data_IF_354475234728
#
_entry.id   IF_354475234728
#
_cell.length_a   1.000
_cell.length_b   1.000
_cell.length_c   1.000
_cell.angle_alpha   90.00
_cell.angle_beta   90.00
_cell.angle_gamma   90.00
#
_symmetry.space_group_name_H-M   'P 1'
#
loop_
_entity.id
_entity.type
_entity.pdbx_description
1 polymer ?
#
# COMPACT_ATOMS: atom_id res chain seq x y z
N UNK A 1 10.98 1.87 15.89
CA UNK A 1 10.54 0.55 16.14
C UNK A 1 9.83 0.34 14.49
N UNK A 2 10.21 0.87 13.51
CA UNK A 2 9.63 0.10 11.45
C UNK A 2 11.02 -1.38 11.46
N UNK A 3 11.94 -0.83 11.70
CA UNK A 3 12.75 -2.12 11.25
C UNK A 3 12.56 -3.08 11.65
N UNK A 4 11.86 -3.21 13.27
CA UNK A 4 11.65 -4.55 13.95
C UNK A 4 10.33 -5.02 13.47
N UNK A 5 9.56 -4.23 12.73
CA UNK A 5 8.40 -4.59 12.40
C UNK A 5 8.87 -5.24 10.87
N UNK A 6 9.59 -4.57 9.74
CA UNK A 6 9.89 -5.27 8.92
C UNK A 6 11.11 -6.34 8.88
N UNK A 7 11.81 -7.10 10.14
CA UNK A 7 12.20 -7.88 10.14
C UNK A 7 11.29 -9.45 11.15
N UNK A 8 10.42 -8.96 11.40
CA UNK A 8 9.04 -9.21 11.94
C UNK A 8 7.93 -9.56 10.80
N UNK A 9 8.21 -9.33 9.64
CA UNK A 9 7.13 -9.34 8.83
C UNK A 9 5.57 -8.74 9.18
N UNK A 10 5.49 -7.57 10.16
CA UNK A 10 4.41 -7.11 10.70
C UNK A 10 4.08 -5.68 9.90
N UNK A 11 4.46 -5.23 8.73
CA UNK A 11 4.19 -3.97 8.16
C UNK A 11 2.89 -4.65 7.31
N UNK A 12 2.22 -3.42 7.16
CA UNK A 12 0.80 -4.05 6.06
C UNK A 12 0.91 -4.17 4.99
N UNK A 13 1.48 -5.43 4.60
CA UNK A 13 1.82 -5.80 3.11
C UNK A 13 0.57 -6.72 2.55
N UNK A 14 0.09 -6.44 1.44
CA UNK A 14 -1.16 -7.88 1.27
C UNK A 14 -1.26 -8.76 1.80
N UNK A 15 0.20 -9.64 1.48
CA UNK A 15 0.76 -10.75 1.60
C UNK A 15 0.74 -11.05 3.56
N UNK A 16 1.20 -10.04 4.24
CA UNK A 16 1.16 -10.35 5.68
C UNK A 16 -0.50 -9.75 5.86
N UNK A 17 -1.27 -9.48 5.53
CA UNK A 17 -2.97 -9.17 5.68
C UNK A 17 -3.39 -10.39 5.28
N UNK A 18 -3.23 -11.31 4.22
CA UNK A 18 -3.39 -11.92 4.12
C UNK A 18 -3.53 -13.44 4.86
N UNK A 19 -1.74 -13.14 5.18
CA UNK A 19 -1.72 -14.21 6.37
C UNK A 19 -2.60 -14.23 7.60
N UNK A 20 -2.70 -13.11 8.28
CA UNK A 20 -3.35 -12.45 9.57
C UNK A 20 -4.78 -12.29 9.64
N UNK A 21 -5.32 -12.70 8.32
CA UNK A 21 -6.88 -12.50 8.19
C UNK A 21 -7.93 -13.28 7.38
N UNK A 22 -6.79 -14.02 6.92
CA UNK A 22 -7.07 -14.77 5.34
C UNK A 22 -7.92 -14.52 4.60
N UNK A 23 -7.82 -13.22 3.99
CA UNK A 23 -7.97 -12.34 2.73
C UNK A 23 -7.32 -13.09 1.25
N UNK A 24 -7.65 -12.98 0.12
CA UNK A 24 -6.76 -13.05 -0.81
C UNK A 24 -5.41 -12.33 -0.76
N UNK A 25 -4.24 -12.77 -1.28
CA UNK A 25 -3.13 -12.16 -1.39
C UNK A 25 -3.37 -11.17 -2.47
N UNK A 26 -2.18 -10.03 -2.48
CA UNK A 26 -2.32 -8.78 -3.91
C UNK A 26 -1.56 -8.61 -4.50
N UNK A 27 -1.52 -7.85 -5.69
CA UNK A 27 -0.61 -7.22 -6.37
C UNK A 27 0.15 -6.04 -5.61
N UNK A 28 1.48 -6.00 -6.07
CA UNK A 28 1.87 -4.52 -5.06
C UNK A 28 0.96 -3.19 -6.10
N UNK A 29 1.10 -2.41 -5.05
CA UNK A 29 0.07 -1.29 -5.46
C UNK A 29 1.20 -0.48 -5.92
N UNK A 30 2.33 -0.54 -5.82
CA UNK A 30 3.55 0.57 -6.51
C UNK A 30 4.23 -0.02 -8.14
N UNK A 31 3.86 -1.50 -8.37
CA UNK A 31 4.06 -1.90 -9.62
C UNK A 31 3.08 -2.33 -10.32
N UNK A 32 2.56 -2.82 -9.81
CA UNK A 32 1.40 -3.60 -10.31
C UNK A 32 1.53 -4.49 -10.80
N UNK A 33 2.69 -5.49 -11.04
CA UNK A 33 3.94 -6.68 -11.56
C UNK A 33 3.66 -7.97 -10.68
N UNK A 34 3.59 -8.38 -9.18
CA UNK A 34 4.49 -9.17 -8.20
C UNK A 34 3.38 -8.62 -6.78
N UNK A 35 3.38 -9.99 -6.41
CA UNK A 35 2.80 -10.30 -5.28
C UNK A 35 3.37 -9.58 -4.18
N UNK A 36 2.35 -8.52 -3.31
CA UNK A 36 3.05 -7.94 -2.35
C UNK A 36 3.43 -8.13 -1.43
N UNK A 37 4.66 -8.41 -1.36
CA UNK A 37 5.59 -8.81 0.10
C UNK A 37 6.29 -7.77 0.69
N UNK A 38 6.94 -8.14 1.98
CA UNK A 38 7.74 -7.06 2.72
C UNK A 38 8.65 -6.29 1.81
N UNK A 39 9.89 -7.85 1.46
CA UNK A 39 11.16 -7.83 0.39
C UNK A 39 10.61 -7.11 -1.08
N UNK A 40 9.39 -7.41 -1.55
CA UNK A 40 9.01 -7.07 -2.50
C UNK A 40 9.25 -5.29 -2.27
N UNK A 41 8.17 -5.22 -1.96
CA UNK A 41 7.59 -3.43 -1.12
C UNK A 41 9.16 -2.72 -1.22
N UNK A 42 10.16 -3.49 -0.42
CA UNK A 42 11.09 -2.37 -0.05
C UNK A 42 12.47 -2.53 -1.28
N UNK A 43 12.61 -3.97 -1.76
CA UNK A 43 14.07 -4.23 -2.57
C UNK A 43 13.26 -4.70 -3.86
N UNK A 44 12.75 -5.94 -4.06
CA UNK A 44 12.28 -5.98 -5.43
C UNK A 44 11.71 -5.22 -6.48
N UNK A 45 10.83 -4.59 -5.92
CA UNK A 45 9.67 -3.66 -6.34
C UNK A 45 10.70 -2.86 -7.41
N UNK A 46 9.86 -2.74 -8.19
CA UNK A 46 10.58 -1.90 -9.91
C UNK A 46 10.74 -0.62 -9.60
N UNK A 47 9.49 -0.10 -8.91
CA UNK A 47 9.64 1.35 -8.06
C UNK A 47 10.77 1.33 -7.14
N UNK A 48 10.87 0.96 -5.92
CA UNK A 48 12.10 0.35 -5.05
C UNK A 48 13.25 0.58 -5.48
N UNK A 49 13.46 -0.19 -6.21
CA UNK A 49 15.07 -0.56 -7.23
C UNK A 49 15.54 0.77 -8.21
N UNK A 50 14.20 1.81 -8.80
CA UNK A 50 14.20 2.89 -9.08
C UNK A 50 15.01 4.26 -8.36
N UNK A 51 13.97 3.95 -6.85
CA UNK A 51 14.64 4.75 -5.81
C UNK A 51 15.61 4.47 -5.27
N UNK A 52 16.54 3.42 -5.38
CA UNK A 52 17.60 2.73 -4.94
C UNK A 52 19.18 3.35 -5.87
N UNK A 53 18.54 3.00 -7.33
CA UNK A 53 19.32 4.13 -8.66
C UNK A 53 19.68 5.61 -8.13
N UNK A 54 18.31 6.25 -8.13
CA UNK A 54 18.16 7.99 -7.66
C UNK A 54 19.15 8.34 -7.08
N UNK A 55 18.80 7.42 -5.17
CA UNK A 55 19.54 7.62 -4.21
C UNK A 55 21.03 7.40 -4.35
N UNK A 56 21.55 6.98 -5.40
CA UNK A 56 22.90 6.22 -5.39
C UNK A 56 23.29 5.43 -4.06
N UNK A 57 22.48 4.84 -3.44
CA UNK A 57 22.43 3.78 -2.60
C UNK A 57 23.35 2.60 -3.04
N UNK A 58 23.76 1.78 -2.41
CA UNK A 58 24.20 0.66 -3.21
C UNK A 58 23.22 -0.61 -2.57
N UNK A 59 21.95 -0.52 -1.96
CA UNK A 59 21.44 -1.55 -1.06
C UNK A 59 20.52 -1.93 -2.35
N UNK A 60 20.42 -1.63 -3.46
CA UNK A 60 19.71 -1.90 -4.53
C UNK A 60 20.58 -3.37 -4.93
N UNK A 61 21.92 -3.16 -5.04
CA UNK A 61 22.43 -3.96 -5.62
C UNK A 61 23.47 -4.98 -4.41
N UNK A 62 23.40 -4.79 -3.34
CA UNK A 62 23.49 -5.44 -1.95
C UNK A 62 23.22 -6.78 -1.55
N UNK A 63 21.82 -7.28 -2.21
CA UNK A 63 21.36 -8.60 -1.84
C UNK A 63 19.87 -8.48 -2.88
N UNK A 64 19.90 -9.03 -4.24
CA UNK A 64 18.83 -9.59 -4.70
C UNK A 64 18.84 -11.01 -4.04
N UNK A 65 19.98 -11.71 -3.83
CA UNK A 65 19.67 -13.03 -3.65
C UNK A 65 19.04 -13.40 -1.86
N UNK A 66 19.11 -12.44 -1.55
CA UNK A 66 18.32 -12.74 0.30
C UNK A 66 17.41 -13.57 0.19
N UNK A 67 16.96 -14.61 0.76
CA UNK A 67 15.94 -15.38 0.90
C UNK A 67 14.72 -14.49 2.14
N UNK A 68 15.51 -13.63 2.74
CA UNK A 68 14.39 -13.21 3.63
C UNK A 68 14.61 -11.71 3.67
N UNK A 69 13.61 -10.89 4.34
CA UNK A 69 13.88 -9.71 5.23
C UNK A 69 14.74 -9.33 5.70
N UNK A 70 14.46 -10.29 6.89
CA UNK A 70 15.76 -10.03 7.95
C UNK A 70 17.27 -10.56 7.63
N UNK A 71 17.32 -11.63 6.33
CA UNK A 71 18.57 -11.56 6.25
C UNK A 71 19.03 -10.51 5.12
N UNK A 72 17.89 -9.75 4.55
CA UNK A 72 18.20 -8.32 3.68
C UNK A 72 18.96 -7.20 4.31
N UNK A 73 18.30 -7.26 5.99
CA UNK A 73 18.64 -6.19 6.10
C UNK A 73 19.74 -5.95 7.35
N UNK A 74 20.16 -7.22 7.92
CA UNK A 74 21.07 -7.45 8.44
C UNK A 74 22.36 -7.23 7.44
N UNK A 75 22.07 -8.45 6.73
CA UNK A 75 23.69 -8.41 5.42
C UNK A 75 23.46 -6.48 4.82
N UNK A 76 22.95 -5.74 4.55
CA UNK A 76 23.13 -4.58 4.01
C UNK A 76 23.35 -3.28 5.31
N UNK A 77 22.48 -3.74 6.68
CA UNK A 77 22.74 -2.96 7.59
C UNK A 77 24.33 -2.90 8.21
N UNK A 78 25.08 -4.41 8.11
CA UNK A 78 26.83 -4.23 8.61
C UNK A 78 27.56 -3.19 7.29
N UNK A 79 27.31 -3.49 6.06
CA UNK A 79 27.72 -3.08 4.67
C UNK A 79 27.41 -1.64 4.92
N UNK A 80 26.23 -1.19 5.27
CA UNK A 80 26.18 0.31 5.33
C UNK A 80 26.73 1.32 6.65
N UNK A 81 27.29 0.44 7.52
CA UNK A 81 27.87 0.75 9.10
C UNK A 81 28.82 1.71 8.56
N UNK A 82 29.60 1.61 7.55
CA UNK A 82 30.53 2.63 7.27
C UNK A 82 30.16 4.34 6.63
N UNK A 83 29.22 3.84 6.20
CA UNK A 83 28.46 5.05 5.43
C UNK A 83 27.27 5.63 6.44
N UNK A 84 26.77 5.22 7.72
CA UNK A 84 25.66 5.80 8.58
C UNK A 84 25.12 5.29 8.14
N UNK A 85 24.41 3.77 8.44
CA UNK A 85 23.01 3.42 8.10
C UNK A 85 21.35 4.25 7.82
N UNK A 86 21.74 5.45 8.51
CA UNK A 86 20.65 6.28 8.91
C UNK A 86 19.63 6.80 7.44
N UNK A 87 20.51 6.54 6.41
CA UNK A 87 19.92 6.90 4.41
C UNK A 87 19.41 5.54 4.47
N UNK A 88 19.88 4.20 4.67
CA UNK A 88 19.06 3.39 4.05
C UNK A 88 17.75 3.06 5.24
N UNK A 89 17.84 3.08 6.24
CA UNK A 89 16.55 3.01 7.25
C UNK A 89 15.44 3.83 7.09
N UNK A 90 15.90 5.11 6.52
CA UNK A 90 14.94 6.19 6.08
C UNK A 90 14.35 6.19 5.03
N UNK A 91 15.55 5.28 4.00
CA UNK A 91 14.69 5.41 2.69
C UNK A 91 13.72 3.73 2.91
N UNK A 92 13.86 2.86 3.16
CA UNK A 92 12.84 1.86 3.82
C UNK A 92 11.68 2.53 4.10
N UNK A 93 11.91 3.41 5.34
CA UNK A 93 10.65 4.35 5.44
C UNK A 93 9.79 5.04 4.47
N UNK A 94 10.50 5.90 3.76
CA UNK A 94 10.30 6.40 3.24
C UNK A 94 9.19 5.66 2.07
N UNK A 95 9.57 4.31 1.18
CA UNK A 95 9.52 3.67 0.56
C UNK A 95 7.94 2.69 0.90
N UNK A 96 8.08 2.44 2.49
CA UNK A 96 6.80 2.24 3.35
C UNK A 96 5.61 3.38 3.10
N UNK A 97 6.16 4.74 3.60
CA UNK A 97 4.95 5.52 3.72
C UNK A 97 4.31 5.90 2.55
N UNK A 98 5.50 5.89 0.92
CA UNK A 98 4.52 6.12 -0.28
C UNK A 98 3.83 5.21 -0.64
N UNK A 99 4.07 3.80 -0.66
CA UNK A 99 3.55 2.51 -0.83
C UNK A 99 1.75 3.09 0.03
N UNK A 100 2.00 3.30 1.20
CA UNK A 100 0.70 3.27 2.01
C UNK A 100 -0.31 4.79 1.50
N UNK A 101 0.27 5.44 1.10
CA UNK A 101 -0.43 6.73 0.68
C UNK A 101 -0.76 6.49 -0.65
N UNK A 102 -0.06 5.40 -1.44
CA UNK A 102 -0.94 4.91 -2.99
C UNK A 102 -1.97 4.24 -2.35
N UNK A 103 -2.10 3.56 -1.68
CA UNK A 103 -3.08 2.64 -1.42
C UNK A 103 -4.20 3.29 -0.98
N UNK A 104 -4.15 4.15 -0.05
CA UNK A 104 -5.38 4.99 0.73
C UNK A 104 -5.74 5.87 0.08
N UNK A 105 -5.06 6.58 -1.45
CA UNK A 105 -5.25 7.22 -2.62
C UNK A 105 -6.37 6.33 -3.75
N UNK A 106 -5.94 4.62 -3.81
CA UNK A 106 -7.15 4.24 -4.39
C UNK A 106 -7.89 3.99 -4.12
N UNK A 107 -8.52 3.62 -2.34
CA UNK A 107 -9.27 3.16 -1.78
C UNK A 107 -9.96 4.62 -1.89
N UNK A 108 -9.51 6.02 -1.12
CA UNK A 108 -10.68 6.95 -1.17
C UNK A 108 -11.31 7.15 -2.93
N UNK A 109 -10.53 7.04 -3.99
CA UNK A 109 -10.71 7.01 -5.25
C UNK A 109 -11.64 5.84 -5.66
N UNK A 110 -11.55 4.97 -4.65
CA UNK A 110 -13.23 3.59 -4.92
C UNK A 110 -14.41 4.27 -4.19
N UNK A 111 -13.76 5.05 -3.07
CA UNK A 111 -15.34 5.57 -2.11
C UNK A 111 -16.21 6.21 -3.12
N UNK A 112 -15.10 7.36 -3.40
CA UNK A 112 -15.90 8.67 -4.42
C UNK A 112 -16.33 8.12 -5.65
N UNK A 113 -15.57 7.30 -5.95
CA UNK A 113 -16.41 6.32 -7.58
C UNK A 113 -17.51 6.29 -6.82
N UNK A 114 -18.00 5.45 -5.89
CA UNK A 114 -19.33 4.64 -5.06
C UNK A 114 -20.02 5.42 -4.90
N UNK A 115 -19.89 6.75 -4.35
CA UNK A 115 -20.98 7.61 -4.00
C UNK A 115 -21.43 8.40 -5.57
N UNK A 116 -20.48 8.52 -6.37
CA UNK A 116 -21.03 9.13 -7.73
C UNK A 116 -22.00 8.36 -8.31
N UNK A 117 -21.39 6.71 -8.48
CA UNK A 117 -22.47 5.96 -9.00
C UNK A 117 -23.85 5.88 -8.08
N UNK A 118 -23.77 6.26 -7.20
CA UNK A 118 -25.44 5.91 -6.11
C UNK A 118 -26.27 7.07 -6.21
N UNK A 119 -25.42 8.40 -6.05
CA UNK A 119 -26.45 9.38 -6.67
C UNK A 119 -27.29 9.49 -7.23
N UNK A 120 -27.46 9.13 -8.58
CA UNK A 120 -28.75 9.21 -8.93
C UNK A 120 -30.27 8.10 -8.83
N UNK A 121 -29.57 7.08 -8.14
CA UNK A 121 -30.81 6.55 -7.49
C UNK A 121 -30.92 6.97 -5.94
N UNK A 122 -30.54 7.98 -5.56
CA UNK A 122 -30.65 8.77 -4.23
C UNK A 122 -31.56 9.62 -4.45
N UNK A 123 -31.76 10.22 -5.59
CA UNK A 123 -32.54 11.28 -6.47
C UNK A 123 -33.41 10.72 -7.03
N UNK A 124 -33.52 9.62 -7.83
CA UNK A 124 -34.55 9.15 -8.38
C UNK A 124 -35.52 8.73 -6.97
N UNK A 125 -35.25 8.17 -6.26
CA UNK A 125 -35.64 7.64 -4.50
C UNK A 125 -36.17 8.52 -3.91
N UNK A 126 -36.06 9.62 -3.81
CA UNK A 126 -36.55 10.75 -3.27
C UNK A 126 -37.47 11.55 -3.66
N UNK A 127 -37.33 11.24 -5.69
CA UNK A 127 -38.43 12.21 -6.21
C UNK A 127 -39.91 10.97 -6.20
N UNK A 128 -39.31 10.17 -6.12
CA UNK A 128 -40.45 8.98 -5.99
C UNK A 128 -41.66 9.26 -4.66
N UNK A 129 -40.95 8.85 -3.97
CA UNK A 129 -41.44 9.83 -2.24
C UNK A 129 -42.06 10.63 -2.04
N UNK A 130 -41.63 11.71 -2.76
CA UNK A 130 -42.24 13.29 -2.91
C UNK A 130 -43.41 13.12 -3.59
N UNK A 131 -43.13 11.89 -4.91
CA UNK A 131 -44.86 12.03 -5.83
C UNK A 131 -45.82 11.57 -4.80
N UNK A 132 -45.47 10.33 -4.42
CA UNK A 132 -46.20 9.39 -3.42
C UNK A 132 -46.92 10.15 -2.28
N UNK A 133 -45.84 10.98 -1.50
CA UNK A 133 -46.45 11.78 -0.47
C UNK A 133 -47.53 13.35 -0.80
N UNK A 134 -47.26 13.89 -2.37
CA UNK A 134 -47.86 14.53 -2.71
C UNK A 134 -49.38 14.02 -3.35
N UNK A 135 -49.61 12.64 -4.15
CA UNK A 135 -50.61 12.14 -3.88
C UNK A 135 -51.65 11.75 -2.81
N UNK A 136 -51.38 11.78 -1.41
CA UNK A 136 -51.39 11.54 -0.29
C UNK A 136 -52.27 12.68 -0.34
N UNK A 137 -51.90 14.03 -0.41
CA UNK A 137 -52.27 15.08 0.60
C UNK A 137 -53.42 15.84 -0.84
N UNK A 138 -53.66 15.29 -1.57
CA UNK A 138 -54.54 15.55 -2.70
C UNK A 138 -56.09 14.92 -2.65
N UNK A 139 -55.71 13.67 -1.75
CA UNK A 139 -56.87 12.49 -1.96
C UNK A 139 -57.65 12.80 -0.21
N UNK A 140 -57.48 13.99 0.29
CA UNK A 140 -58.11 14.28 1.34
C UNK A 140 -58.72 15.18 1.31
#
# INVERSE_FOLDING_TARGET
>A
MFIWKVCHEAILTQANLARRIGVPGGICALCGLEEETTMHVLLRCTFARQVCVLTLLPWGTISIAANSTKEWIWSTYGLLDQLRGDPFLSMCWGLWQHRNKVVMEVTHKEATQLVIRTLPYQEEYVSALNAVRFKRVISE
#
